data_IF_098975530231
#
_entry.id   IF_098975530231
#
_cell.length_a   1.000
_cell.length_b   1.000
_cell.length_c   1.000
_cell.angle_alpha   90.00
_cell.angle_beta   90.00
_cell.angle_gamma   90.00
#
_symmetry.space_group_name_H-M   'P 1'
#
loop_
_entity.id
_entity.type
_entity.pdbx_description
1 polymer ?
#
# COMPACT_ATOMS: atom_id res chain seq x y z
N UNK A 1 -35.71 -31.39 20.70
CA UNK A 1 -35.18 -29.72 20.46
C UNK A 1 -33.35 -30.21 20.15
N UNK A 2 -32.86 -29.80 18.93
CA UNK A 2 -30.97 -29.50 19.02
C UNK A 2 -31.04 -27.97 19.77
N UNK A 3 -30.46 -27.91 20.54
CA UNK A 3 -29.64 -26.64 21.19
C UNK A 3 -29.07 -26.11 20.56
N UNK A 4 -29.43 -24.40 20.43
CA UNK A 4 -28.73 -23.32 19.38
C UNK A 4 -27.04 -23.76 20.02
N UNK A 5 -26.76 -23.47 18.71
CA UNK A 5 -25.10 -23.26 18.14
C UNK A 5 -24.65 -22.49 19.19
N UNK A 6 -23.68 -22.49 20.08
CA UNK A 6 -22.92 -21.38 20.87
C UNK A 6 -22.92 -19.77 20.51
N UNK A 7 -22.45 -20.00 19.15
CA UNK A 7 -22.53 -18.62 18.49
C UNK A 7 -23.50 -17.75 18.54
N UNK A 8 -24.66 -18.43 18.28
CA UNK A 8 -25.76 -18.10 18.06
C UNK A 8 -26.51 -17.12 19.70
N UNK A 9 -26.02 -18.01 20.44
CA UNK A 9 -26.13 -17.10 21.86
C UNK A 9 -25.49 -16.30 22.30
N UNK A 10 -24.08 -16.16 22.07
CA UNK A 10 -23.70 -14.75 22.44
C UNK A 10 -24.13 -13.72 21.46
N UNK A 11 -24.05 -13.84 19.83
CA UNK A 11 -24.57 -12.99 19.02
C UNK A 11 -25.86 -12.29 18.98
N UNK A 12 -26.99 -13.41 20.29
CA UNK A 12 -28.07 -12.93 20.25
C UNK A 12 -28.19 -12.11 21.85
N UNK A 13 -27.15 -12.72 22.78
CA UNK A 13 -26.80 -11.79 24.00
C UNK A 13 -26.71 -10.27 23.68
N UNK A 14 -25.29 -10.03 22.21
CA UNK A 14 -24.98 -9.17 21.80
C UNK A 14 -25.55 -7.97 21.21
N UNK A 15 -26.66 -8.66 20.52
CA UNK A 15 -27.75 -8.12 19.99
C UNK A 15 -29.32 -7.53 21.49
N UNK A 16 -28.96 -8.16 22.56
CA UNK A 16 -30.50 -7.98 23.31
C UNK A 16 -30.37 -7.35 24.16
N UNK A 17 -28.82 -6.91 24.85
CA UNK A 17 -28.45 -6.30 25.53
C UNK A 17 -27.52 -5.56 25.37
N UNK A 18 -28.38 -4.25 25.62
CA UNK A 18 -27.67 -2.64 25.22
C UNK A 18 -26.57 -1.95 25.59
N UNK A 19 -26.53 -2.52 26.83
CA UNK A 19 -25.44 -2.20 27.84
C UNK A 19 -23.88 -2.67 27.81
N UNK A 20 -24.21 -3.86 27.46
CA UNK A 20 -23.30 -5.22 27.63
C UNK A 20 -21.58 -4.23 27.05
N UNK A 21 -22.11 -3.76 25.30
CA UNK A 21 -21.06 -2.97 24.52
C UNK A 21 -20.30 -1.93 25.55
N UNK A 22 -21.07 -1.12 26.50
CA UNK A 22 -20.52 -0.09 26.78
C UNK A 22 -19.85 -0.42 28.16
N UNK A 23 -20.80 -1.80 29.10
CA UNK A 23 -20.24 -2.14 30.14
C UNK A 23 -18.60 -2.70 29.31
N UNK A 24 -18.45 -3.85 28.74
CA UNK A 24 -17.25 -4.25 28.11
C UNK A 24 -16.30 -3.36 27.58
N UNK A 25 -16.12 -1.98 27.16
CA UNK A 25 -15.26 -1.14 26.88
C UNK A 25 -15.24 -0.16 27.79
N UNK A 26 -16.25 0.23 29.06
CA UNK A 26 -15.34 0.91 29.89
C UNK A 26 -14.14 0.52 30.94
N UNK A 27 -13.71 1.73 30.53
CA UNK A 27 -12.43 1.84 31.40
C UNK A 27 -11.10 1.06 30.15
N UNK A 28 -11.34 0.72 28.99
CA UNK A 28 -10.44 0.27 28.24
C UNK A 28 -9.10 1.18 27.11
N UNK A 29 -8.65 1.14 27.15
CA UNK A 29 -7.56 2.21 26.25
C UNK A 29 -8.01 2.16 24.94
N UNK A 30 -7.88 3.05 24.20
CA UNK A 30 -7.98 3.96 23.04
C UNK A 30 -7.51 2.39 21.93
N UNK A 31 -6.45 2.29 22.19
CA UNK A 31 -5.88 1.02 21.43
C UNK A 31 -6.97 -0.08 21.33
N UNK A 32 -7.59 -0.71 22.44
CA UNK A 32 -8.41 -1.69 22.54
C UNK A 32 -10.05 -1.52 21.74
N UNK A 33 -10.56 -0.59 22.19
CA UNK A 33 -11.66 0.37 21.62
C UNK A 33 -11.80 0.47 20.01
N UNK A 34 -10.68 0.51 19.45
CA UNK A 34 -10.45 0.81 18.16
C UNK A 34 -10.26 -0.64 17.66
N UNK A 35 -9.45 -1.42 18.08
CA UNK A 35 -9.49 -3.01 17.41
C UNK A 35 -10.94 -3.49 17.69
N UNK A 36 -11.56 -3.66 18.89
CA UNK A 36 -12.85 -3.78 19.13
C UNK A 36 -13.77 -3.93 18.11
N UNK A 37 -13.44 -2.18 17.16
CA UNK A 37 -14.32 -1.57 16.72
C UNK A 37 -14.34 -1.91 15.32
N UNK A 38 -13.06 -2.32 15.09
CA UNK A 38 -12.23 -2.73 13.52
C UNK A 38 -12.98 -4.56 13.78
N UNK A 39 -12.68 -5.11 14.75
CA UNK A 39 -13.04 -6.69 14.52
C UNK A 39 -14.91 -6.71 14.12
N UNK A 40 -15.44 -5.65 15.17
CA UNK A 40 -17.01 -5.89 14.71
C UNK A 40 -17.34 -5.32 13.53
N UNK A 41 -16.59 -4.10 12.86
CA UNK A 41 -16.72 -3.97 11.69
C UNK A 41 -16.49 -5.35 10.36
N UNK A 42 -15.66 -5.70 10.51
CA UNK A 42 -15.14 -6.65 9.76
C UNK A 42 -15.56 -8.47 9.92
N UNK A 43 -16.53 -8.36 10.89
CA UNK A 43 -16.99 -9.56 11.58
C UNK A 43 -18.25 -10.13 10.69
N UNK A 44 -17.68 -11.26 9.90
CA UNK A 44 -19.16 -12.40 9.14
C UNK A 44 -20.17 -12.43 10.00
N UNK A 45 -19.83 -12.51 11.51
CA UNK A 45 -21.15 -13.06 12.04
C UNK A 45 -22.25 -12.74 12.18
N UNK A 46 -22.52 -10.97 11.86
CA UNK A 46 -23.23 -10.19 12.03
C UNK A 46 -23.72 -9.85 10.56
N UNK A 47 -25.34 -9.37 10.46
CA UNK A 47 -25.55 -8.84 9.21
C UNK A 47 -24.93 -7.44 9.01
N UNK A 48 -24.98 -6.79 7.85
CA UNK A 48 -24.66 -5.35 7.71
C UNK A 48 -25.36 -4.18 8.45
N UNK A 49 -26.61 -4.54 8.67
CA UNK A 49 -27.27 -3.48 9.46
C UNK A 49 -27.30 -3.92 11.32
N UNK A 50 -27.01 -5.15 11.60
CA UNK A 50 -26.48 -5.49 12.99
C UNK A 50 -25.15 -4.76 13.28
N UNK A 51 -23.66 -4.59 12.73
CA UNK A 51 -22.54 -4.32 12.77
C UNK A 51 -22.93 -3.25 13.05
N UNK A 52 -23.88 -1.83 12.18
CA UNK A 52 -24.01 -0.74 12.24
C UNK A 52 -24.89 -0.26 13.29
N UNK A 53 -25.86 -0.90 13.92
CA UNK A 53 -25.95 -1.16 15.07
C UNK A 53 -25.52 -1.15 16.56
N UNK A 54 -24.45 -2.30 16.31
CA UNK A 54 -23.61 -2.33 17.25
C UNK A 54 -22.83 -1.26 17.48
N UNK A 55 -22.23 -0.95 16.45
CA UNK A 55 -21.11 0.14 16.43
C UNK A 55 -21.94 1.33 16.35
N UNK A 56 -22.85 1.84 16.20
CA UNK A 56 -23.81 3.11 16.97
C UNK A 56 -23.64 2.88 18.44
N UNK A 57 -23.79 1.52 19.34
CA UNK A 57 -23.38 1.43 20.66
C UNK A 57 -22.02 2.22 21.37
N UNK A 58 -20.94 1.39 20.14
CA UNK A 58 -19.67 1.94 20.71
C UNK A 58 -19.22 2.73 20.36
N UNK A 59 -19.61 3.66 19.49
CA UNK A 59 -19.90 5.40 19.21
C UNK A 59 -20.37 5.98 20.44
N UNK A 60 -21.72 5.28 21.19
CA UNK A 60 -22.46 6.29 22.03
C UNK A 60 -21.29 6.12 23.23
N UNK A 61 -21.03 4.60 23.55
CA UNK A 61 -20.24 4.75 24.69
C UNK A 61 -18.50 5.42 24.37
N UNK A 62 -17.86 5.48 23.33
CA UNK A 62 -16.76 6.08 23.02
C UNK A 62 -16.74 6.69 22.11
N UNK A 63 -16.83 8.06 22.02
CA UNK A 63 -17.30 9.30 20.76
C UNK A 63 -16.19 9.48 20.00
N UNK A 64 -14.83 9.08 20.22
CA UNK A 64 -13.60 8.62 19.39
C UNK A 64 -13.47 8.13 18.74
N UNK A 65 -14.81 6.84 18.55
CA UNK A 65 -14.15 5.49 17.48
C UNK A 65 -15.87 6.15 16.14
N UNK A 66 -16.37 6.98 16.26
CA UNK A 66 -16.92 7.78 15.41
C UNK A 66 -16.18 8.22 13.80
N UNK A 67 -14.34 8.20 13.98
CA UNK A 67 -13.70 8.40 13.12
C UNK A 67 -13.69 7.41 12.21
N UNK A 68 -13.56 5.85 12.56
CA UNK A 68 -14.26 4.50 12.37
C UNK A 68 -14.97 4.41 11.20
N UNK A 69 -16.17 5.32 11.79
CA UNK A 69 -17.46 4.48 10.90
C UNK A 69 -17.84 5.93 9.70
N UNK A 70 -17.25 7.12 10.27
CA UNK A 70 -17.01 8.49 9.18
C UNK A 70 -15.70 7.99 8.14
N UNK A 71 -14.97 7.35 8.52
CA UNK A 71 -14.07 7.03 7.25
C UNK A 71 -14.36 5.96 6.59
N UNK A 72 -14.54 6.09 5.41
CA UNK A 72 -15.07 5.84 4.01
C UNK A 72 -14.72 3.84 4.73
N UNK A 73 -15.40 2.96 4.47
CA UNK A 73 -15.31 1.37 5.06
C UNK A 73 -15.48 0.68 3.87
N UNK A 74 -15.77 1.45 2.68
CA UNK A 74 -15.70 0.58 1.53
C UNK A 74 -14.10 -0.45 1.15
N UNK A 75 -13.99 -1.53 0.93
CA UNK A 75 -12.91 -1.68 0.74
C UNK A 75 -12.07 -0.58 0.67
N UNK A 76 -11.06 0.19 1.40
CA UNK A 76 -10.40 0.93 1.06
C UNK A 76 -9.26 0.54 -0.29
N UNK A 77 -9.45 0.80 -1.46
CA UNK A 77 -8.82 0.72 -2.94
C UNK A 77 -7.09 1.05 -1.86
N UNK A 78 -6.03 0.27 -1.80
CA UNK A 78 -4.64 0.58 -1.30
C UNK A 78 -4.62 1.45 -2.11
N UNK A 79 -4.13 2.51 -2.04
CA UNK A 79 -3.82 3.70 -2.73
C UNK A 79 -2.46 4.06 -2.51
N UNK A 80 -1.42 3.69 -3.75
CA UNK A 80 -0.34 3.52 -3.53
C UNK A 80 0.49 5.30 -3.49
N UNK A 81 0.92 5.42 -2.55
CA UNK A 81 1.82 7.13 -2.17
C UNK A 81 2.67 6.90 -2.77
N UNK A 82 3.01 7.96 -4.01
CA UNK A 82 3.32 8.43 -4.75
C UNK A 82 4.31 9.81 -4.66
N UNK A 83 5.42 9.85 -4.78
CA UNK A 83 5.80 11.79 -5.02
C UNK A 83 5.59 12.37 -6.23
N UNK A 84 5.03 13.41 -6.46
CA UNK A 84 4.31 14.29 -8.05
C UNK A 84 5.41 13.93 -9.15
N UNK A 85 6.62 13.81 -8.72
CA UNK A 85 7.89 13.81 -9.95
C UNK A 85 7.53 12.35 -10.29
N UNK A 86 7.45 11.65 -9.42
CA UNK A 86 7.27 10.05 -9.97
C UNK A 86 6.07 9.57 -10.82
N UNK A 87 5.20 10.40 -10.20
CA UNK A 87 3.44 10.15 -10.62
C UNK A 87 3.24 10.71 -12.31
N UNK A 88 3.98 12.10 -12.28
CA UNK A 88 4.62 12.69 -13.77
C UNK A 88 4.77 11.62 -14.93
N UNK A 89 6.37 10.90 -14.16
CA UNK A 89 6.92 10.21 -15.43
C UNK A 89 6.03 9.26 -15.87
N UNK A 90 5.32 8.62 -14.71
CA UNK A 90 4.72 7.74 -15.11
C UNK A 90 3.44 7.98 -16.28
N UNK A 91 2.75 9.22 -16.06
CA UNK A 91 1.93 9.96 -16.64
C UNK A 91 2.59 10.05 -18.23
N UNK A 92 3.85 10.51 -18.49
CA UNK A 92 4.56 10.70 -19.72
C UNK A 92 4.60 9.70 -20.38
N UNK A 93 5.12 8.48 -19.47
CA UNK A 93 5.23 7.58 -20.07
C UNK A 93 4.20 6.54 -20.32
N UNK A 94 2.55 6.90 -20.15
CA UNK A 94 1.55 6.15 -20.72
C UNK A 94 1.41 6.84 -21.80
N UNK A 95 1.74 8.38 -21.62
CA UNK A 95 1.03 9.06 -22.72
C UNK A 95 2.00 8.71 -23.67
N UNK A 96 3.25 8.38 -24.17
CA UNK A 96 4.25 8.05 -24.70
C UNK A 96 3.87 6.59 -25.68
N UNK A 97 3.59 5.63 -24.62
CA UNK A 97 3.07 4.48 -24.90
C UNK A 97 1.56 4.54 -26.09
N UNK A 98 0.90 5.25 -25.23
CA UNK A 98 -0.58 5.20 -26.13
C UNK A 98 -0.65 6.09 -27.37
N UNK A 99 -0.16 7.60 -27.53
CA UNK A 99 0.24 8.45 -28.14
C UNK A 99 1.40 8.00 -29.50
N UNK A 100 2.69 7.39 -29.22
CA UNK A 100 3.49 6.98 -29.95
C UNK A 100 3.89 5.66 -30.25
N UNK A 101 4.34 4.40 -29.28
CA UNK A 101 4.29 3.48 -29.69
C UNK A 101 3.25 2.42 -29.91
N UNK A 102 2.31 2.58 -29.94
CA UNK A 102 1.18 1.90 -29.88
C UNK A 102 1.05 2.23 -31.06
N UNK A 103 1.15 3.07 -31.71
CA UNK A 103 0.38 3.30 -32.97
C UNK A 103 1.44 3.56 -33.79
N UNK A 104 3.00 3.46 -34.08
CA UNK A 104 4.07 2.82 -33.96
C UNK A 104 4.28 1.45 -34.24
N UNK A 105 4.06 0.65 -33.49
CA UNK A 105 3.92 -0.89 -33.81
C UNK A 105 2.63 -1.03 -34.51
N UNK A 106 1.17 -0.58 -34.77
CA UNK A 106 -0.03 -0.47 -35.46
C UNK A 106 0.82 -0.97 -37.09
N UNK A 107 1.42 0.72 -37.78
CA UNK A 107 2.06 0.39 -38.53
C UNK A 107 3.03 -0.02 -38.63
N UNK A 108 4.10 -0.50 -38.25
CA UNK A 108 4.75 -1.76 -38.86
C UNK A 108 4.21 -3.27 -39.09
N UNK A 109 3.39 -3.61 -37.66
CA UNK A 109 2.44 -4.48 -38.34
C UNK A 109 2.30 -4.56 -40.04
N UNK A 110 1.45 -3.67 -40.47
CA UNK A 110 0.78 -3.72 -41.38
C UNK A 110 1.80 -3.10 -42.41
N UNK A 111 3.10 -2.38 -42.69
CA UNK A 111 4.34 -2.83 -43.46
C UNK A 111 4.78 -4.16 -43.64
N UNK A 112 4.62 -4.97 -42.17
CA UNK A 112 5.37 -6.21 -42.63
C UNK A 112 4.30 -7.18 -42.95
N UNK A 113 2.86 -7.14 -43.01
CA UNK A 113 1.85 -7.54 -43.79
C UNK A 113 2.08 -7.44 -45.32
N UNK A 114 2.54 -6.40 -45.74
CA UNK A 114 2.92 -6.15 -47.19
C UNK A 114 3.61 -6.98 -48.34
N UNK A 115 4.66 -7.61 -47.18
CA UNK A 115 5.29 -8.30 -47.61
C UNK A 115 5.23 -9.78 -48.30
N UNK A 116 3.76 -10.43 -47.60
CA UNK A 116 3.12 -11.32 -48.37
C UNK A 116 3.57 -12.79 -47.86
N UNK A 117 4.59 -13.39 -48.02
CA UNK A 117 4.65 -14.48 -46.90
C UNK A 117 4.63 -14.43 -45.34
N UNK A 118 3.88 -14.29 -44.68
CA UNK A 118 3.46 -14.26 -43.51
C UNK A 118 4.31 -14.98 -42.09
N UNK A 119 4.11 -16.57 -43.16
CA UNK A 119 4.74 -17.79 -42.19
C UNK A 119 6.31 -17.78 -42.18
N UNK A 120 6.93 -17.31 -42.83
CA UNK A 120 8.00 -16.89 -42.53
C UNK A 120 8.78 -15.76 -41.93
N UNK A 121 7.67 -14.65 -42.19
CA UNK A 121 8.47 -13.01 -41.69
C UNK A 121 8.55 -12.97 -40.56
N UNK A 122 9.81 -12.82 -39.89
CA UNK A 122 10.23 -12.63 -38.61
C UNK A 122 9.80 -11.19 -38.56
N UNK A 123 9.66 -10.31 -38.97
CA UNK A 123 9.31 -8.84 -38.75
C UNK A 123 7.95 -9.06 -38.51
N UNK A 124 7.07 -9.62 -38.86
CA UNK A 124 5.62 -9.86 -38.57
C UNK A 124 5.23 -10.35 -37.39
N UNK A 125 6.30 -11.35 -36.80
CA UNK A 125 6.23 -12.11 -35.75
C UNK A 125 6.40 -11.29 -34.47
N UNK A 126 7.76 -10.80 -35.09
CA UNK A 126 8.25 -9.78 -33.92
C UNK A 126 7.32 -8.60 -33.33
N UNK A 127 6.37 -7.94 -34.71
CA UNK A 127 5.95 -6.27 -34.29
C UNK A 127 4.52 -7.37 -34.12
N UNK A 128 3.95 -8.74 -33.97
CA UNK A 128 2.94 -8.85 -32.89
C UNK A 128 3.26 -9.45 -31.50
N UNK A 129 4.28 -10.10 -31.21
CA UNK A 129 4.89 -9.78 -30.18
C UNK A 129 4.97 -8.68 -29.29
N UNK A 130 5.48 -7.76 -30.00
CA UNK A 130 5.88 -5.99 -29.38
C UNK A 130 4.38 -5.84 -28.82
N UNK A 131 3.38 -6.01 -30.05
CA UNK A 131 2.01 -5.37 -29.56
C UNK A 131 1.42 -5.66 -28.44
N UNK A 132 1.44 -7.13 -27.88
CA UNK A 132 1.44 -7.78 -26.85
C UNK A 132 1.81 -7.25 -25.57
N UNK A 133 3.14 -7.33 -25.40
CA UNK A 133 3.95 -6.42 -24.70
C UNK A 133 3.32 -5.02 -24.46
N UNK A 134 3.07 -4.41 -25.71
CA UNK A 134 2.58 -3.06 -25.40
C UNK A 134 1.37 -2.97 -24.68
N UNK A 135 0.26 -3.62 -25.00
CA UNK A 135 -0.91 -3.46 -24.69
C UNK A 135 -0.69 -4.01 -23.05
N UNK A 136 -0.08 -4.92 -22.80
CA UNK A 136 0.19 -5.50 -21.28
C UNK A 136 0.88 -4.68 -20.90
N UNK A 137 1.86 -3.64 -20.86
CA UNK A 137 2.42 -2.54 -20.46
C UNK A 137 1.30 -1.35 -20.54
N UNK A 138 0.42 -1.20 -21.40
CA UNK A 138 -0.57 -0.17 -21.34
C UNK A 138 -1.86 -0.59 -20.10
N UNK A 139 -2.25 -1.75 -20.17
CA UNK A 139 -3.01 -2.32 -18.56
C UNK A 139 -2.54 -2.07 -17.62
N UNK A 140 -1.02 -2.77 -17.31
CA UNK A 140 -0.75 -2.08 -16.19
C UNK A 140 0.05 -0.55 -15.68
N UNK A 141 0.32 0.05 -16.09
CA UNK A 141 0.39 1.21 -16.10
C UNK A 141 -1.11 1.97 -16.21
N UNK A 142 -1.71 1.38 -16.61
CA UNK A 142 -3.51 2.41 -16.14
C UNK A 142 -3.83 1.68 -14.88
N UNK A 143 -3.57 0.94 -15.15
CA UNK A 143 -4.10 -0.01 -13.21
C UNK A 143 -3.26 0.55 -12.15
N UNK A 144 -1.79 1.03 -12.42
CA UNK A 144 -0.99 1.75 -11.85
C UNK A 144 -1.03 3.37 -11.58
N UNK A 145 -1.39 3.70 -12.77
CA UNK A 145 -2.25 5.04 -12.11
C UNK A 145 -3.28 5.52 -11.70
N UNK A 146 -4.33 4.84 -11.98
CA UNK A 146 -5.98 5.02 -10.93
C UNK A 146 -5.65 4.07 -9.78
N UNK A 147 -4.37 3.49 -9.48
CA UNK A 147 -4.20 3.48 -7.85
C UNK A 147 -3.26 4.15 -6.92
N UNK A 148 -2.82 5.43 -7.98
CA UNK A 148 -1.37 6.06 -7.66
C UNK A 148 -1.81 7.64 -6.99
N UNK A 149 -1.34 8.07 -5.54
CA UNK A 149 -1.90 9.17 -4.97
C UNK A 149 -0.85 9.93 -5.08
N UNK A 150 -0.28 11.38 -5.52
CA UNK A 150 0.86 11.88 -6.01
C UNK A 150 0.72 12.56 -4.22
N UNK A 151 1.81 13.02 -3.69
CA UNK A 151 1.89 13.99 -2.60
C UNK A 151 3.66 14.29 -2.63
N UNK A 152 3.25 15.19 -1.42
CA UNK A 152 4.55 15.91 -1.23
C UNK A 152 5.04 15.54 -0.01
N UNK A 153 5.97 14.61 -0.06
CA UNK A 153 7.08 13.83 0.45
C UNK A 153 8.25 14.69 1.48
N UNK A 154 8.16 15.69 1.48
CA UNK A 154 9.21 16.80 2.34
C UNK A 154 8.31 17.02 3.40
N UNK A 155 9.28 17.47 4.73
CA UNK A 155 8.96 17.96 5.63
C UNK A 155 8.02 17.13 6.54
N UNK A 156 8.51 15.28 6.56
CA UNK A 156 8.12 14.63 7.22
C UNK A 156 7.74 14.62 8.76
N UNK A 157 7.27 13.85 9.28
CA UNK A 157 7.09 13.66 10.92
C UNK A 157 8.50 12.90 11.27
N UNK A 158 9.88 12.88 12.15
CA UNK A 158 10.62 12.44 12.23
C UNK A 158 10.77 11.39 13.89
N UNK A 159 9.93 11.62 13.82
CA UNK A 159 9.44 11.43 15.13
C UNK A 159 9.90 9.36 15.52
N UNK A 160 9.51 8.90 14.08
CA UNK A 160 9.74 7.47 13.62
C UNK A 160 10.07 7.74 12.53
N UNK A 161 10.67 6.39 11.70
CA UNK A 161 10.65 6.75 10.09
C UNK A 161 9.39 6.23 8.99
N UNK A 162 8.97 7.33 8.23
CA UNK A 162 7.74 7.46 8.05
C UNK A 162 8.47 7.77 5.96
N UNK A 163 6.96 7.44 5.39
CA UNK A 163 7.23 7.99 3.93
C UNK A 163 7.95 9.32 3.72
N UNK A 164 9.04 9.87 3.31
CA UNK A 164 9.44 11.27 3.19
C UNK A 164 10.67 11.62 4.52
N UNK A 165 11.40 10.14 4.87
CA UNK A 165 12.36 10.43 5.71
C UNK A 165 13.54 9.70 5.50
N UNK A 166 14.73 10.44 5.91
CA UNK A 166 16.17 9.76 5.73
C UNK A 166 16.89 9.33 7.07
N UNK A 167 17.01 8.26 6.84
CA UNK A 167 17.13 6.85 8.36
C UNK A 167 18.94 7.29 7.65
N UNK A 168 19.60 7.18 8.99
CA UNK A 168 20.83 6.91 9.21
C UNK A 168 20.57 5.84 10.05
N UNK A 169 21.64 5.03 9.56
CA UNK A 169 22.16 3.24 10.48
C UNK A 169 23.24 3.25 10.57
N UNK A 170 23.36 2.22 11.54
CA UNK A 170 24.44 1.63 12.22
C UNK A 170 24.87 0.23 11.64
N UNK A 171 25.98 -0.01 11.67
CA UNK A 171 26.56 -1.62 11.41
C UNK A 171 28.04 -1.12 11.63
N UNK A 172 28.29 -2.37 12.56
CA UNK A 172 29.75 -2.18 13.25
C UNK A 172 30.43 -1.19 12.92
N UNK A 173 30.41 0.43 13.53
CA UNK A 173 31.19 1.57 13.35
C UNK A 173 30.80 1.68 12.18
N UNK A 174 30.32 0.96 10.76
CA UNK A 174 29.80 2.13 9.83
C UNK A 174 28.37 2.80 10.04
N UNK A 175 28.49 3.75 9.21
CA UNK A 175 26.80 4.83 8.94
C UNK A 175 26.96 4.50 7.62
N UNK A 176 25.32 4.29 7.18
CA UNK A 176 24.42 4.53 6.36
C UNK A 176 23.37 5.54 5.86
N UNK A 177 23.31 5.63 4.83
CA UNK A 177 21.89 6.54 5.15
C UNK A 177 20.91 5.96 3.50
N UNK A 178 19.47 5.69 3.90
CA UNK A 178 18.71 5.55 3.04
C UNK A 178 17.57 6.35 3.09
N UNK A 179 16.33 7.18 2.29
CA UNK A 179 15.24 7.55 2.05
C UNK A 179 14.46 6.73 1.94
N UNK A 180 13.17 6.94 2.66
CA UNK A 180 12.07 6.10 2.86
C UNK A 180 11.04 7.04 2.14
N UNK A 181 10.93 6.53 0.65
CA UNK A 181 10.33 7.42 -0.47
C UNK A 181 8.71 6.99 -0.74
N UNK A 182 8.00 7.07 -2.03
CA UNK A 182 6.85 6.70 -2.22
C UNK A 182 7.05 5.34 -2.67
N UNK A 183 6.21 4.46 -3.38
CA UNK A 183 6.05 3.12 -4.13
C UNK A 183 6.78 3.14 -5.09
N UNK A 184 7.10 4.26 -6.36
CA UNK A 184 7.94 4.78 -7.69
C UNK A 184 8.46 5.16 -7.62
N UNK A 185 9.39 5.69 -6.21
CA UNK A 185 10.71 6.43 -5.89
C UNK A 185 12.16 5.96 -5.62
N UNK A 186 12.05 4.41 -5.54
CA UNK A 186 13.24 3.62 -5.71
C UNK A 186 14.16 4.08 -6.46
N UNK A 187 15.39 4.35 -6.53
CA UNK A 187 16.73 4.77 -6.83
C UNK A 187 17.74 3.88 -6.08
N UNK A 188 18.38 2.90 -6.60
CA UNK A 188 19.26 1.81 -5.48
C UNK A 188 20.70 3.08 -5.60
N UNK A 189 21.26 3.25 -6.57
CA UNK A 189 22.39 4.03 -6.66
C UNK A 189 22.26 5.20 -5.54
N UNK A 190 20.80 6.03 -5.54
CA UNK A 190 20.79 7.35 -3.95
C UNK A 190 20.76 6.77 -3.45
N UNK A 191 20.42 5.37 -2.75
CA UNK A 191 19.92 4.85 -1.65
C UNK A 191 18.27 5.41 -1.02
N UNK A 192 17.72 5.63 -2.15
CA UNK A 192 15.79 5.98 -2.25
C UNK A 192 15.05 4.41 -2.14
N UNK A 193 14.41 4.60 -1.22
CA UNK A 193 13.94 3.08 -0.85
C UNK A 193 12.29 3.19 -0.74
N UNK A 194 11.58 2.13 -1.93
CA UNK A 194 10.29 2.67 -1.75
C UNK A 194 9.25 2.36 -0.11
N UNK A 195 9.00 2.72 0.58
CA UNK A 195 8.35 2.43 1.64
C UNK A 195 7.35 0.88 1.13
N UNK A 196 7.28 0.39 0.32
CA UNK A 196 6.89 -1.20 0.12
C UNK A 196 8.19 -1.98 -0.31
N UNK A 197 9.27 -1.46 -0.20
CA UNK A 197 10.05 -2.25 -0.19
C UNK A 197 10.75 -3.02 0.96
N UNK A 198 11.37 -4.17 0.95
CA UNK A 198 12.00 -5.40 2.15
C UNK A 198 12.72 -3.84 3.52
N UNK A 199 13.94 -3.36 2.93
CA UNK A 199 14.08 -2.11 3.74
C UNK A 199 13.44 -1.16 4.58
N UNK A 200 12.49 -0.79 3.30
CA UNK A 200 11.39 0.21 3.25
C UNK A 200 10.43 -0.29 4.50
N UNK A 201 10.01 -1.48 4.68
CA UNK A 201 9.18 -1.90 5.46
C UNK A 201 9.51 -2.37 6.77
N UNK A 202 11.10 -2.90 6.78
CA UNK A 202 11.74 -3.13 8.11
C UNK A 202 11.80 -1.57 8.82
N UNK A 203 12.07 -0.29 8.35
CA UNK A 203 12.39 0.76 8.29
C UNK A 203 11.12 1.40 8.99
N UNK A 204 9.50 1.56 8.17
CA UNK A 204 8.64 2.13 8.64
C UNK A 204 8.16 1.75 10.24
N UNK A 205 7.70 3.05 10.52
CA UNK A 205 7.58 2.78 12.17
C UNK A 205 8.56 2.66 13.02
N UNK A 206 10.07 2.19 12.93
CA UNK A 206 10.70 2.28 13.86
C UNK A 206 11.30 3.63 14.27
N UNK A 207 11.88 3.51 15.40
CA UNK A 207 12.61 5.09 16.09
C UNK A 207 14.27 5.02 16.15
N UNK A 208 14.77 6.03 16.22
CA UNK A 208 15.71 6.12 16.79
C UNK A 208 16.29 5.35 17.88
N UNK A 209 17.62 4.76 18.50
CA UNK A 209 17.72 3.96 18.99
C UNK A 209 17.12 1.98 18.74
N UNK A 210 16.47 2.36 17.91
CA UNK A 210 15.80 0.71 17.30
C UNK A 210 16.57 -0.08 16.31
N UNK A 211 16.63 -1.52 16.56
CA UNK A 211 16.99 -2.24 15.85
C UNK A 211 16.41 -3.16 14.76
N UNK A 212 16.73 -2.72 13.48
CA UNK A 212 16.32 -3.39 12.39
C UNK A 212 17.12 -4.08 11.41
N UNK A 213 16.57 -5.57 10.73
CA UNK A 213 17.25 -6.53 10.27
C UNK A 213 16.58 -6.76 8.84
N UNK A 214 17.44 -6.45 7.80
CA UNK A 214 17.03 -6.61 6.24
C UNK A 214 18.44 -6.62 5.45
N UNK A 215 18.19 -7.49 4.34
CA UNK A 215 19.41 -7.94 3.33
C UNK A 215 19.96 -6.47 2.46
N UNK A 216 21.11 -6.54 2.89
CA UNK A 216 22.51 -5.63 2.36
C UNK A 216 22.26 -5.12 1.20
N UNK A 217 22.45 -4.09 0.70
CA UNK A 217 22.28 -4.11 -0.79
C UNK A 217 23.55 -4.12 -1.53
N UNK A 218 24.32 -4.11 -0.87
CA UNK A 218 25.80 -3.98 -1.34
C UNK A 218 26.38 -6.17 -1.16
N UNK A 219 26.26 -6.48 -0.30
CA UNK A 219 26.59 -7.84 -0.10
C UNK A 219 25.51 -8.94 -0.13
N UNK A 220 24.02 -8.60 -0.06
CA UNK A 220 23.42 -9.06 -0.32
C UNK A 220 22.73 -10.32 0.96
N UNK A 221 23.81 -9.81 2.09
CA UNK A 221 23.71 -10.79 3.36
C UNK A 221 22.24 -10.11 3.76
N UNK A 222 21.72 -10.98 5.33
CA UNK A 222 21.34 -10.19 6.18
C UNK A 222 22.17 -9.76 6.75
N UNK A 223 21.52 -8.69 7.85
CA UNK A 223 22.74 -7.66 8.29
C UNK A 223 21.59 -6.70 9.50
N UNK A 224 21.78 -6.60 10.89
CA UNK A 224 21.46 -6.22 11.35
C UNK A 224 21.97 -4.68 11.82
N UNK A 225 21.04 -3.43 11.76
CA UNK A 225 21.42 -2.20 11.52
C UNK A 225 20.81 -1.61 13.03
N UNK A 226 21.29 -0.53 13.38
CA UNK A 226 20.80 0.39 14.51
C UNK A 226 20.65 2.02 14.09
N UNK A 227 18.88 2.17 14.35
CA UNK A 227 18.53 3.45 14.03
C UNK A 227 19.92 4.76 14.61
N UNK A 228 20.30 5.48 14.52
CA UNK A 228 20.81 6.20 15.15
C UNK A 228 20.31 8.07 14.98
N UNK A 229 20.06 8.21 13.40
CA UNK A 229 19.15 9.46 13.13
C UNK A 229 18.00 9.47 12.35
N UNK A 230 17.04 10.00 12.41
CA UNK A 230 15.60 10.45 11.51
C UNK A 230 16.18 11.87 10.85
N UNK A 231 15.64 12.31 10.05
CA UNK A 231 15.45 13.52 9.71
C UNK A 231 14.80 13.87 8.29
N UNK A 232 13.38 14.58 8.33
CA UNK A 232 13.06 15.15 6.74
C UNK A 232 13.73 14.83 5.61
N UNK A 233 13.18 14.54 4.12
CA UNK A 233 13.40 14.56 3.34
C UNK A 233 13.50 15.91 2.45
N UNK A 234 13.85 16.01 1.81
CA UNK A 234 14.50 17.84 1.20
C UNK A 234 14.07 18.17 -0.08
#
# INVERSE_FOLDING_TARGET
MRAPRRTLRLQNFLMEDRELIADLLAGEEMNEVRNFARKLLQSPAFAELDRKSLMARVIKAHPEAQELVTGDSGPRKETLVVSWDSLERRKAEYEDLVNKRIPGNIKEIAIARSYGDLRENFEYKAAKQMQAVLARRKTELEKDLDNAQGSDLTGADTSAVNIGTVVTLQHEGATEQYTVLGAWDSDPDRRLVSYLSEIGQALIGQKVGEKVEFRDLETEEERTYEIVDITAWK
#
